data_IF_214363183597
#
_entry.id   IF_214363183597
#
_cell.length_a   1.000
_cell.length_b   1.000
_cell.length_c   1.000
_cell.angle_alpha   90.00
_cell.angle_beta   90.00
_cell.angle_gamma   90.00
#
_symmetry.space_group_name_H-M   'P 1'
#
loop_
_entity.id
_entity.type
_entity.pdbx_description
1 polymer ?
#
# COMPACT_ATOMS: atom_id res chain seq x y z
N UNK A 1 -36.30 -42.64 18.37
CA UNK A 1 -35.35 -42.57 19.09
C UNK A 1 -34.15 -43.31 19.00
N UNK A 2 -33.87 -43.96 18.42
CA UNK A 2 -32.15 -44.44 18.11
C UNK A 2 -31.70 -43.12 17.71
N UNK A 3 -31.66 -42.50 16.19
CA UNK A 3 -31.48 -41.47 15.56
C UNK A 3 -31.37 -40.26 16.21
N UNK A 4 -32.12 -40.09 17.04
CA UNK A 4 -31.92 -38.90 17.90
C UNK A 4 -30.81 -38.91 19.14
N UNK A 5 -30.71 -40.10 19.75
CA UNK A 5 -29.56 -40.11 21.05
C UNK A 5 -28.33 -40.11 20.11
N UNK A 6 -27.68 -40.65 18.91
CA UNK A 6 -26.73 -40.62 17.83
C UNK A 6 -26.33 -39.44 17.75
N UNK A 7 -27.36 -38.03 17.21
CA UNK A 7 -27.31 -36.84 16.56
C UNK A 7 -26.75 -36.03 18.55
N UNK A 8 -27.18 -36.42 19.54
CA UNK A 8 -27.11 -35.84 20.56
C UNK A 8 -25.77 -36.72 21.05
N UNK A 9 -25.43 -37.23 21.12
CA UNK A 9 -24.12 -37.40 21.24
C UNK A 9 -22.79 -37.40 20.20
N UNK A 10 -23.19 -36.68 19.19
CA UNK A 10 -22.11 -36.12 17.91
C UNK A 10 -21.95 -34.76 19.02
N UNK A 11 -23.03 -34.15 19.06
CA UNK A 11 -23.15 -32.81 19.68
C UNK A 11 -22.36 -32.43 20.55
N UNK A 12 -22.46 -33.26 21.75
CA UNK A 12 -21.93 -33.22 23.52
C UNK A 12 -20.17 -33.79 22.63
N UNK A 13 -19.53 -34.48 22.17
CA UNK A 13 -18.57 -34.47 21.39
C UNK A 13 -17.93 -33.57 20.91
N UNK A 14 -18.90 -32.80 20.13
CA UNK A 14 -18.44 -31.79 19.13
C UNK A 14 -18.16 -30.52 20.32
N UNK A 15 -19.02 -30.08 21.27
CA UNK A 15 -18.75 -28.98 22.24
C UNK A 15 -17.50 -29.67 23.47
N UNK A 16 -17.18 -31.04 23.42
CA UNK A 16 -15.86 -31.17 24.41
C UNK A 16 -14.58 -30.80 23.21
N UNK A 17 -15.04 -31.29 22.47
CA UNK A 17 -13.68 -31.08 21.06
C UNK A 17 -13.56 -29.46 21.11
N UNK A 18 -13.94 -28.45 21.18
CA UNK A 18 -13.95 -27.28 21.06
C UNK A 18 -13.77 -26.87 22.22
N UNK A 19 -14.15 -27.20 23.56
CA UNK A 19 -12.98 -26.89 24.94
C UNK A 19 -11.85 -26.77 24.97
N UNK A 20 -11.21 -28.62 24.53
CA UNK A 20 -9.84 -28.64 24.64
C UNK A 20 -9.38 -27.35 23.85
N UNK A 21 -10.11 -27.42 22.34
CA UNK A 21 -9.25 -26.43 21.60
C UNK A 21 -8.99 -25.34 21.88
N UNK A 22 -10.25 -24.34 23.07
CA UNK A 22 -10.14 -23.21 23.51
C UNK A 22 -9.04 -23.23 24.43
N UNK A 23 -9.02 -24.19 25.81
CA UNK A 23 -7.90 -24.74 26.06
C UNK A 23 -6.62 -24.59 25.53
N UNK A 24 -6.22 -25.39 24.30
CA UNK A 24 -4.75 -25.25 23.71
C UNK A 24 -4.66 -23.88 23.47
N UNK A 25 -5.72 -23.08 22.87
CA UNK A 25 -5.45 -21.69 22.52
C UNK A 25 -4.94 -20.99 23.57
N UNK A 26 -5.30 -21.32 24.98
CA UNK A 26 -4.82 -20.28 26.01
C UNK A 26 -3.43 -21.05 26.52
N UNK A 27 -2.79 -22.23 25.98
CA UNK A 27 -1.78 -22.68 26.43
C UNK A 27 -1.07 -22.31 25.17
N UNK A 28 -0.95 -21.49 24.15
CA UNK A 28 -0.53 -20.92 23.13
C UNK A 28 -0.02 -22.90 21.89
N UNK A 29 -0.61 -23.51 21.98
CA UNK A 29 -0.59 -24.96 21.57
C UNK A 29 -1.49 -24.60 20.61
N UNK A 30 -1.50 -23.70 19.17
CA UNK A 30 -2.27 -23.54 18.39
C UNK A 30 -2.42 -24.51 17.39
N UNK A 31 -1.50 -25.65 17.11
CA UNK A 31 -1.54 -26.64 15.76
C UNK A 31 -2.34 -27.47 16.56
N UNK A 32 -2.36 -28.06 17.92
CA UNK A 32 -3.20 -29.00 18.56
C UNK A 32 -4.71 -28.06 18.79
N UNK A 33 -4.88 -27.27 18.93
CA UNK A 33 -6.42 -26.16 18.86
C UNK A 33 -6.66 -26.44 17.38
N UNK A 34 -6.17 -25.71 16.03
CA UNK A 34 -6.42 -26.54 15.26
C UNK A 34 -7.06 -27.80 14.51
N UNK A 35 -6.31 -28.49 15.21
CA UNK A 35 -6.25 -30.19 14.87
C UNK A 35 -8.00 -30.19 15.62
N UNK A 36 -8.26 -29.81 17.15
CA UNK A 36 -9.67 -30.39 17.75
C UNK A 36 -10.33 -29.27 17.11
N UNK A 37 -10.50 -28.14 16.60
CA UNK A 37 -11.54 -27.36 15.85
C UNK A 37 -11.79 -28.27 14.61
N UNK A 38 -11.25 -28.48 13.73
CA UNK A 38 -11.16 -29.43 12.72
C UNK A 38 -11.68 -30.56 12.77
N UNK A 39 -11.87 -31.23 13.96
CA UNK A 39 -12.20 -32.34 14.36
C UNK A 39 -13.54 -32.37 14.86
N UNK A 40 -13.77 -30.82 15.40
CA UNK A 40 -14.98 -30.38 15.90
C UNK A 40 -16.15 -30.00 14.74
N UNK A 41 -15.74 -29.71 13.53
CA UNK A 41 -16.06 -29.29 12.09
C UNK A 41 -15.78 -27.83 12.11
N UNK A 42 -15.20 -27.29 12.92
CA UNK A 42 -14.99 -25.72 13.40
C UNK A 42 -14.08 -25.31 12.13
N UNK A 43 -13.67 -24.96 10.49
CA UNK A 43 -12.24 -25.23 10.09
C UNK A 43 -12.51 -23.67 10.28
N UNK A 44 -13.24 -22.54 10.26
CA UNK A 44 -12.97 -21.15 10.52
C UNK A 44 -11.92 -21.32 11.83
N UNK A 45 -12.18 -21.40 13.22
CA UNK A 45 -11.58 -21.40 14.45
C UNK A 45 -10.48 -22.30 14.03
N UNK A 46 -10.20 -23.28 13.81
CA UNK A 46 -9.41 -24.02 13.12
C UNK A 46 -8.09 -22.68 12.42
N UNK A 47 -8.33 -22.19 11.04
CA UNK A 47 -7.66 -21.85 10.62
C UNK A 47 -7.28 -20.46 11.39
N UNK A 48 -7.92 -19.59 12.20
CA UNK A 48 -7.73 -18.16 12.71
C UNK A 48 -6.58 -19.38 13.69
N UNK A 49 -6.58 -20.17 14.55
CA UNK A 49 -5.59 -20.96 15.37
C UNK A 49 -4.33 -20.88 14.55
N UNK A 50 -4.51 -21.77 12.92
CA UNK A 50 -2.98 -21.55 12.46
C UNK A 50 -2.29 -20.29 12.33
N UNK A 51 -3.08 -19.29 11.88
CA UNK A 51 -2.82 -17.62 11.54
C UNK A 51 -1.94 -17.62 12.90
N UNK A 52 -3.07 -17.96 14.32
CA UNK A 52 -1.76 -17.27 15.35
C UNK A 52 -0.11 -18.49 15.23
N UNK A 53 -0.38 -19.43 14.89
CA UNK A 53 1.18 -20.14 14.87
C UNK A 53 2.17 -19.53 13.81
N UNK A 54 1.73 -18.78 12.92
CA UNK A 54 2.64 -18.45 11.76
C UNK A 54 3.21 -19.12 10.75
N UNK A 55 2.58 -20.48 11.11
CA UNK A 55 3.02 -21.60 10.54
C UNK A 55 2.76 -21.67 9.23
N UNK A 56 2.95 -20.90 7.84
CA UNK A 56 2.38 -20.50 6.45
C UNK A 56 2.51 -21.60 5.14
N UNK A 57 3.27 -22.42 5.76
CA UNK A 57 2.90 -24.18 5.38
C UNK A 57 1.40 -24.87 5.38
N UNK A 58 1.66 -24.82 6.80
CA UNK A 58 -0.08 -25.49 7.04
C UNK A 58 -1.19 -24.51 6.89
N UNK A 59 -1.16 -23.27 7.06
CA UNK A 59 -1.97 -22.21 6.55
C UNK A 59 -2.68 -22.84 5.13
N UNK A 60 -1.49 -22.61 4.31
CA UNK A 60 -1.41 -22.35 2.77
C UNK A 60 -1.94 -24.42 2.35
N UNK A 61 -1.71 -25.21 3.00
CA UNK A 61 -1.99 -26.45 3.08
C UNK A 61 -3.63 -26.49 3.49
N UNK A 62 -3.87 -25.86 4.90
CA UNK A 62 -5.10 -25.99 5.54
C UNK A 62 -6.28 -24.94 4.52
N UNK A 63 -6.02 -24.19 3.96
CA UNK A 63 -7.39 -23.35 2.52
C UNK A 63 -7.12 -23.99 1.53
N UNK A 64 -6.21 -24.57 1.19
CA UNK A 64 -6.57 -25.59 -0.15
C UNK A 64 -7.33 -27.08 -0.18
N UNK A 65 -6.71 -27.37 0.92
CA UNK A 65 -7.77 -28.63 1.53
C UNK A 65 -9.39 -28.43 1.92
N UNK A 66 -9.46 -27.26 2.63
CA UNK A 66 -10.51 -26.98 2.98
C UNK A 66 -12.05 -26.01 2.08
N UNK A 67 -11.16 -25.96 1.29
CA UNK A 67 -11.63 -25.17 0.14
C UNK A 67 -12.95 -24.61 0.63
N UNK A 68 -13.23 -23.55 1.78
CA UNK A 68 -14.29 -22.20 1.95
C UNK A 68 -13.64 -20.97 1.82
N UNK A 69 -14.50 -20.22 1.28
CA UNK A 69 -14.33 -19.08 0.80
C UNK A 69 -13.88 -18.19 2.05
N UNK A 70 -14.33 -18.29 3.06
CA UNK A 70 -13.78 -17.58 4.27
C UNK A 70 -12.32 -17.85 4.66
N UNK A 71 -12.05 -19.35 4.57
CA UNK A 71 -10.73 -19.54 4.74
C UNK A 71 -9.83 -18.93 3.83
N UNK A 72 -9.70 -19.26 2.57
CA UNK A 72 -9.20 -18.11 1.50
C UNK A 72 -9.03 -16.74 1.97
N UNK A 73 -9.84 -16.01 2.14
CA UNK A 73 -10.10 -14.27 2.42
C UNK A 73 -9.06 -14.49 3.84
N UNK A 74 -9.22 -15.36 4.90
CA UNK A 74 -8.44 -15.27 6.04
C UNK A 74 -6.82 -15.99 5.89
N UNK A 75 -6.15 -17.13 4.82
CA UNK A 75 -4.97 -16.99 4.21
C UNK A 75 -4.47 -15.96 3.24
N UNK A 76 -5.27 -15.55 2.36
CA UNK A 76 -4.76 -14.09 2.04
C UNK A 76 -4.73 -13.42 2.48
N UNK A 77 -5.29 -12.37 3.34
CA UNK A 77 -4.89 -11.80 4.56
C UNK A 77 -3.57 -11.59 5.40
N UNK A 78 -3.67 -12.65 5.68
CA UNK A 78 -2.30 -13.08 6.32
C UNK A 78 -1.27 -13.05 5.22
N UNK A 79 -1.15 -13.61 4.34
CA UNK A 79 0.14 -13.71 3.65
C UNK A 79 0.33 -12.36 2.75
N UNK A 80 -0.71 -11.85 2.76
CA UNK A 80 -0.14 -10.17 2.67
C UNK A 80 0.37 -9.08 3.84
N UNK A 81 0.15 -9.77 4.83
CA UNK A 81 1.32 -9.18 6.43
C UNK A 81 2.26 -9.61 6.19
N UNK A 82 2.70 -10.71 5.15
CA UNK A 82 4.34 -10.71 5.44
C UNK A 82 4.46 -10.23 4.15
N UNK A 83 6.28 -10.44 3.89
CA UNK A 83 7.40 -10.22 3.32
C UNK A 83 6.68 -10.69 1.61
N UNK A 84 5.90 -10.80 1.23
CA UNK A 84 5.16 -11.17 0.03
C UNK A 84 5.99 -10.55 -1.39
N UNK A 85 6.63 -9.81 -1.52
CA UNK A 85 7.42 -8.48 -2.04
C UNK A 85 8.60 -10.02 -2.15
N UNK A 86 9.56 -10.05 -1.57
CA UNK A 86 10.40 -11.10 -1.49
C UNK A 86 10.36 -12.34 -1.50
N UNK A 87 8.89 -13.20 -1.28
CA UNK A 87 8.31 -14.24 -1.33
C UNK A 87 7.41 -14.51 -2.71
N UNK A 88 7.54 -14.93 -3.68
CA UNK A 88 6.82 -14.97 -4.79
C UNK A 88 5.65 -15.72 -5.14
N UNK A 89 6.05 -16.60 -4.09
CA UNK A 89 5.26 -18.27 -3.44
C UNK A 89 4.40 -17.20 -2.34
N UNK A 90 4.26 -16.78 -1.87
CA UNK A 90 3.26 -15.81 -0.85
C UNK A 90 2.53 -14.79 -1.82
N UNK A 91 3.11 -13.85 -2.62
CA UNK A 91 2.01 -13.70 -3.41
C UNK A 91 0.86 -14.41 -4.50
N UNK A 92 1.48 -15.37 -5.20
CA UNK A 92 1.11 -16.14 -5.67
C UNK A 92 -0.30 -17.00 -5.15
N UNK A 93 0.01 -17.46 -3.70
CA UNK A 93 -0.62 -17.81 -3.20
C UNK A 93 -1.76 -16.40 -2.50
N UNK A 94 -1.81 -15.80 -2.62
CA UNK A 94 -2.53 -14.41 -2.13
C UNK A 94 -3.51 -14.36 -3.78
N UNK A 95 -3.30 -14.25 -4.64
CA UNK A 95 -4.06 -13.89 -5.96
C UNK A 95 -4.72 -15.03 -5.80
N UNK A 96 -4.09 -16.45 -6.01
CA UNK A 96 -5.07 -17.75 -5.97
C UNK A 96 -5.96 -17.63 -5.13
N UNK A 97 -5.93 -17.59 -4.06
CA UNK A 97 -6.88 -17.38 -2.77
C UNK A 97 -7.85 -16.75 -3.07
N UNK A 98 -7.79 -15.37 -3.32
CA UNK A 98 -8.70 -14.51 -3.61
C UNK A 98 -9.73 -14.54 -4.24
N UNK A 99 -8.78 -14.74 -5.56
CA UNK A 99 -9.43 -15.67 -6.89
C UNK A 99 -10.79 -16.96 -6.90
N UNK A 100 -9.91 -17.61 -5.91
CA UNK A 100 -11.29 -19.29 -5.81
C UNK A 100 -11.90 -18.18 -4.53
N UNK A 101 -11.73 -17.11 -3.72
CA UNK A 101 -12.96 -16.81 -2.76
C UNK A 101 -13.99 -15.58 -3.18
N UNK A 102 -13.62 -15.82 -4.66
CA UNK A 102 -14.24 -14.28 -5.92
C UNK A 102 -14.47 -13.21 -4.56
N UNK A 103 -13.81 -12.96 -4.15
CA UNK A 103 -13.03 -12.09 -3.06
C UNK A 103 -12.47 -11.06 -4.04
N UNK A 104 -12.70 -10.03 -5.27
CA UNK A 104 -12.30 -9.33 -6.33
C UNK A 104 -12.30 -8.05 -5.52
N UNK A 105 -12.76 -7.70 -4.88
CA UNK A 105 -12.60 -6.19 -4.60
C UNK A 105 -11.00 -6.24 -3.23
N UNK A 106 -10.85 -7.42 -2.61
CA UNK A 106 -9.58 -7.38 -1.97
C UNK A 106 -8.58 -7.73 -2.99
N UNK A 107 -9.02 -8.55 -3.98
CA UNK A 107 -7.91 -8.84 -5.04
C UNK A 107 -7.36 -7.52 -5.56
N UNK A 108 -8.09 -6.80 -6.03
CA UNK A 108 -7.51 -5.52 -5.98
C UNK A 108 -7.19 -4.60 -5.80
N UNK A 109 -7.40 -4.36 -4.18
CA UNK A 109 -6.11 -3.93 -3.03
C UNK A 109 -5.36 -4.39 -3.12
N UNK A 110 -5.06 -6.11 -3.00
CA UNK A 110 -3.70 -6.59 -3.25
C UNK A 110 -2.93 -5.76 -4.39
N UNK A 111 -3.56 -5.77 -5.85
CA UNK A 111 -2.69 -5.23 -7.08
C UNK A 111 -2.53 -3.91 -6.62
N UNK A 112 -3.39 -2.90 -6.08
CA UNK A 112 -2.55 -1.33 -5.79
C UNK A 112 -1.94 -1.42 -4.98
N UNK A 113 -1.55 -2.27 -4.44
CA UNK A 113 0.00 -2.60 -3.51
C UNK A 113 1.05 -3.04 -4.14
N UNK A 114 0.53 -3.92 -5.06
CA UNK A 114 1.41 -4.34 -5.84
C UNK A 114 2.19 -3.27 -6.72
N UNK A 115 1.49 -2.42 -7.41
CA UNK A 115 1.60 -0.96 -8.07
C UNK A 115 2.65 -0.02 -7.58
N UNK A 116 1.61 -0.24 -6.06
CA UNK A 116 2.72 0.92 -5.03
C UNK A 116 4.06 1.02 -5.11
N UNK A 117 4.60 -0.95 -4.54
CA UNK A 117 5.38 -1.16 -4.67
C UNK A 117 6.78 -0.99 -5.94
N UNK A 118 6.10 -1.31 -7.07
CA UNK A 118 6.66 -1.14 -8.14
C UNK A 118 7.58 0.39 -8.26
N UNK A 119 6.32 1.28 -7.83
CA UNK A 119 6.68 2.79 -8.07
C UNK A 119 7.88 3.04 -7.06
N UNK A 120 7.68 2.13 -5.65
CA UNK A 120 8.20 3.01 -4.40
C UNK A 120 9.51 2.23 -4.25
N UNK A 121 10.19 1.07 -5.12
CA UNK A 121 10.93 1.01 -4.61
C UNK A 121 11.84 0.60 -6.22
N UNK A 122 11.10 0.31 -7.39
CA UNK A 122 11.60 -0.19 -8.58
C UNK A 122 11.82 1.16 -9.43
N UNK A 123 10.75 1.88 -9.30
CA UNK A 123 10.46 2.92 -10.44
C UNK A 123 9.99 2.84 -11.95
N UNK A 124 9.50 1.54 -11.68
CA UNK A 124 9.25 0.36 -12.76
C UNK A 124 7.55 0.95 -13.02
N UNK A 125 7.04 2.08 -13.47
CA UNK A 125 5.71 2.74 -13.82
C UNK A 125 4.83 1.58 -14.79
N UNK A 126 5.59 0.93 -16.05
CA UNK A 126 5.09 -0.09 -16.70
C UNK A 126 4.75 -1.47 -15.70
N UNK A 127 5.50 -1.80 -15.23
CA UNK A 127 5.15 -2.79 -13.99
C UNK A 127 3.67 -2.30 -13.18
N UNK A 128 3.65 -1.15 -12.74
CA UNK A 128 2.71 -0.41 -11.80
C UNK A 128 1.72 -0.62 -12.80
N UNK A 129 1.76 0.39 -13.56
CA UNK A 129 0.64 0.47 -14.40
C UNK A 129 0.14 -1.10 -15.08
N UNK A 130 0.63 -2.25 -15.09
CA UNK A 130 0.23 -3.16 -16.08
C UNK A 130 -0.68 -4.51 -14.25
N UNK A 131 0.01 -3.82 -13.13
CA UNK A 131 -0.81 -3.90 -11.65
C UNK A 131 -2.07 -3.85 -11.69
N UNK A 132 -1.77 -2.11 -11.85
CA UNK A 132 -3.48 -1.05 -11.74
C UNK A 132 -4.35 -1.89 -12.85
N UNK A 133 -3.99 -2.00 -13.98
CA UNK A 133 -4.57 -2.75 -14.92
C UNK A 133 -5.31 -4.38 -14.21
N UNK A 134 -4.76 -4.95 -13.95
CA UNK A 134 -5.00 -6.10 -12.83
C UNK A 134 -6.27 -6.03 -11.56
N UNK A 135 -5.85 -4.71 -11.30
CA UNK A 135 -6.65 -4.17 -10.35
C UNK A 135 -7.70 -3.44 -11.10
N UNK A 136 -7.76 -3.12 -11.85
CA UNK A 136 -8.93 -2.12 -12.81
C UNK A 136 -10.01 -3.32 -13.08
N UNK A 137 -9.77 -4.46 -13.87
CA UNK A 137 -10.35 -5.71 -14.13
C UNK A 137 -10.88 -6.62 -12.94
N UNK A 138 -10.53 -6.91 -11.44
CA UNK A 138 -10.64 -7.16 -10.68
C UNK A 138 -12.15 -6.50 -10.22
N UNK A 139 -12.12 -4.85 -10.48
CA UNK A 139 -13.07 -4.31 -10.02
C UNK A 139 -14.37 -4.51 -10.86
N UNK A 140 -14.43 -4.84 -12.13
CA UNK A 140 -15.15 -5.06 -13.14
C UNK A 140 -15.44 -6.12 -12.47
N UNK A 141 -14.55 -6.89 -12.54
CA UNK A 141 -15.79 -8.21 -12.16
C UNK A 141 -16.35 -8.36 -10.29
N UNK A 142 -16.01 -7.63 -10.19
CA UNK A 142 -17.46 -6.96 -9.13
C UNK A 142 -18.82 -6.33 -9.74
N UNK A 143 -18.58 -6.27 -10.72
CA UNK A 143 -19.75 -5.15 -11.54
C UNK A 143 -20.19 -3.97 -10.12
N UNK A 144 -21.57 -4.12 -10.39
CA UNK A 144 -21.86 -3.10 -9.69
C UNK A 144 -21.87 -2.89 -7.83
N UNK A 145 -21.34 -4.11 -7.05
CA UNK A 145 -20.73 -4.18 -6.29
C UNK A 145 -19.53 -3.78 -5.78
N UNK A 146 -18.91 -3.13 -6.65
CA UNK A 146 -17.41 -2.86 -7.06
C UNK A 146 -17.58 -0.93 -6.27
N UNK A 147 -16.90 -0.73 -5.00
CA UNK A 147 -16.52 0.93 -4.40
C UNK A 147 -16.27 1.50 -5.54
N UNK A 148 -17.32 2.19 -5.64
CA UNK A 148 -17.14 3.42 -6.51
C UNK A 148 -15.89 4.28 -6.15
N UNK A 149 -15.44 4.69 -5.09
CA UNK A 149 -14.64 5.41 -4.85
C UNK A 149 -13.00 4.99 -5.00
N UNK A 150 -12.79 3.25 -5.25
CA UNK A 150 -11.94 2.32 -5.69
C UNK A 150 -11.80 2.31 -7.43
N UNK A 151 -12.98 2.37 -8.23
CA UNK A 151 -12.82 2.32 -9.25
C UNK A 151 -12.30 3.73 -9.85
N UNK A 152 -12.95 4.93 -9.41
CA UNK A 152 -12.20 6.72 -9.62
C UNK A 152 -10.74 6.19 -9.05
N UNK A 153 -10.62 5.84 -7.82
CA UNK A 153 -8.77 6.16 -7.09
C UNK A 153 -8.12 5.39 -8.47
N UNK A 154 -8.34 3.88 -8.79
CA UNK A 154 -7.78 2.86 -9.73
C UNK A 154 -7.62 4.03 -11.31
N UNK A 155 -8.65 4.18 -11.63
CA UNK A 155 -8.77 5.29 -12.99
C UNK A 155 -7.30 6.25 -13.07
N UNK A 156 -7.90 7.08 -11.99
CA UNK A 156 -6.96 8.14 -11.61
C UNK A 156 -5.58 8.20 -11.22
N UNK A 157 -5.34 6.88 -11.00
CA UNK A 157 -3.67 6.32 -10.86
C UNK A 157 -2.91 5.88 -11.90
N UNK A 158 -4.28 4.81 -12.99
CA UNK A 158 -3.82 4.63 -14.46
C UNK A 158 -3.61 5.96 -15.59
N UNK A 159 -4.35 6.54 -15.49
CA UNK A 159 -4.40 8.14 -16.15
C UNK A 159 -3.10 8.73 -15.80
N UNK A 160 -2.77 9.15 -14.52
CA UNK A 160 -1.61 9.97 -13.97
C UNK A 160 -0.03 9.05 -14.30
N UNK A 161 0.08 7.59 -13.87
CA UNK A 161 0.88 6.90 -14.64
C UNK A 161 1.21 6.74 -16.05
N UNK A 162 0.04 6.46 -16.99
CA UNK A 162 0.28 6.76 -18.54
C UNK A 162 0.74 8.23 -19.04
N UNK A 163 0.25 8.50 -18.16
CA UNK A 163 0.76 10.31 -18.27
C UNK A 163 2.18 10.54 -18.57
N UNK A 164 2.58 9.90 -17.44
CA UNK A 164 3.88 9.97 -17.01
C UNK A 164 4.81 8.78 -18.11
N UNK A 165 4.40 8.18 -17.98
CA UNK A 165 5.17 7.25 -19.29
C UNK A 165 5.14 7.91 -20.79
N UNK A 166 4.09 8.79 -21.30
CA UNK A 166 4.26 9.25 -22.55
C UNK A 166 4.97 10.55 -22.53
N UNK A 167 5.08 10.83 -21.40
CA UNK A 167 6.05 12.28 -21.59
C UNK A 167 7.64 11.69 -20.93
N UNK A 168 7.84 10.60 -20.82
CA UNK A 168 9.25 10.02 -20.85
C UNK A 168 9.36 9.32 -22.54
N UNK A 169 8.63 8.84 -23.00
CA UNK A 169 8.30 8.62 -24.41
C UNK A 169 8.83 10.24 -25.41
N UNK A 170 8.01 10.79 -25.14
CA UNK A 170 7.82 12.12 -25.86
C UNK A 170 8.74 12.61 -25.95
N UNK A 171 9.73 12.46 -24.93
CA UNK A 171 11.27 13.21 -24.53
C UNK A 171 12.12 12.86 -25.59
N UNK A 172 12.08 11.87 -26.39
CA UNK A 172 12.80 11.33 -27.47
C UNK A 172 12.93 12.36 -28.62
N UNK A 173 11.62 12.59 -29.07
CA UNK A 173 10.89 13.84 -30.40
C UNK A 173 10.86 15.04 -29.74
N UNK A 174 10.87 15.54 -28.61
CA UNK A 174 9.59 17.04 -28.34
C UNK A 174 10.82 17.02 -26.32
N UNK A 175 11.68 16.95 -26.36
CA UNK A 175 12.26 17.59 -25.19
C UNK A 175 11.78 18.49 -24.50
N UNK A 176 11.41 20.09 -24.94
CA UNK A 176 10.78 20.91 -24.37
C UNK A 176 9.13 20.94 -24.05
N UNK A 177 8.70 20.12 -25.07
CA UNK A 177 7.20 19.92 -24.91
C UNK A 177 7.15 19.03 -23.52
N UNK A 178 7.52 18.05 -23.94
CA UNK A 178 7.65 16.90 -22.32
C UNK A 178 8.20 17.67 -21.25
N UNK A 179 9.12 18.52 -21.31
CA UNK A 179 9.39 19.23 -19.62
C UNK A 179 8.69 19.92 -19.23
N UNK A 180 7.72 20.72 -20.66
CA UNK A 180 6.43 21.52 -20.16
C UNK A 180 5.52 20.78 -19.97
N UNK A 181 5.04 19.92 -19.97
CA UNK A 181 4.58 18.73 -19.67
C UNK A 181 4.47 18.12 -18.03
N UNK A 182 6.15 17.79 -17.76
CA UNK A 182 6.46 17.16 -16.46
C UNK A 182 6.32 18.34 -15.44
N UNK A 183 6.79 19.61 -15.34
CA UNK A 183 6.81 20.95 -14.97
C UNK A 183 5.02 21.17 -14.36
N UNK A 184 3.82 20.83 -15.41
CA UNK A 184 2.35 20.78 -15.24
C UNK A 184 2.32 19.71 -14.46
N UNK A 185 2.99 18.61 -14.45
CA UNK A 185 2.33 17.59 -13.61
C UNK A 185 3.07 17.57 -12.27
N UNK A 186 4.23 18.09 -11.83
CA UNK A 186 4.76 18.22 -11.10
C UNK A 186 4.28 19.31 -10.21
N UNK A 187 3.40 20.27 -10.69
CA UNK A 187 2.87 20.88 -9.71
C UNK A 187 1.26 20.42 -8.76
N UNK A 188 0.96 19.24 -9.66
CA UNK A 188 -0.22 18.51 -8.94
C UNK A 188 0.38 17.58 -7.70
N UNK A 189 -0.56 17.30 -6.65
CA UNK A 189 -0.50 15.96 -6.02
C UNK A 189 -0.67 14.52 -6.61
N UNK A 190 0.20 13.96 -7.04
CA UNK A 190 -0.26 13.05 -7.95
C UNK A 190 0.44 11.29 -6.82
N UNK A 191 0.88 11.59 -5.74
CA UNK A 191 1.22 10.09 -4.86
C UNK A 191 -0.05 9.96 -4.37
N UNK A 192 -0.03 8.45 -4.59
CA UNK A 192 1.05 7.39 -4.45
C UNK A 192 1.44 7.05 -5.93
N UNK A 193 0.24 7.52 -7.46
CA UNK A 193 0.67 6.56 -8.77
C UNK A 193 2.00 6.67 -9.22
N UNK A 194 2.03 8.87 -9.25
CA UNK A 194 3.49 9.29 -9.94
C UNK A 194 4.55 9.35 -8.33
N UNK A 195 5.45 9.67 -8.07
CA UNK A 195 6.22 10.03 -6.82
C UNK A 195 6.78 11.58 -7.55
N UNK A 196 6.30 12.72 -6.40
CA UNK A 196 7.18 14.17 -7.00
C UNK A 196 8.15 14.13 -7.52
N UNK A 197 9.30 13.31 -6.16
CA UNK A 197 10.61 13.00 -7.00
C UNK A 197 11.12 12.55 -7.90
N UNK A 198 10.14 11.92 -8.92
CA UNK A 198 10.69 11.63 -9.99
C UNK A 198 10.18 11.99 -11.29
N UNK A 199 9.24 12.42 -11.06
CA UNK A 199 8.88 14.08 -11.65
C UNK A 199 10.37 15.24 -11.63
N UNK A 200 10.54 15.34 -10.60
CA UNK A 200 11.52 16.34 -10.39
C UNK A 200 12.60 15.96 -10.77
N UNK A 201 13.38 14.78 -10.84
CA UNK A 201 14.57 14.02 -11.06
C UNK A 201 14.45 13.75 -12.54
N UNK A 202 13.54 13.64 -13.33
CA UNK A 202 13.69 13.65 -14.63
C UNK A 202 13.58 15.47 -15.21
N UNK A 203 13.16 16.41 -14.36
CA UNK A 203 13.39 17.73 -14.75
C UNK A 203 14.95 17.92 -14.70
N UNK A 204 15.65 17.65 -13.29
CA UNK A 204 17.16 18.08 -13.19
C UNK A 204 17.72 17.18 -14.60
N UNK A 205 17.87 15.96 -14.77
CA UNK A 205 18.48 15.20 -15.63
C UNK A 205 18.55 16.57 -17.07
N UNK A 206 17.09 16.77 -17.61
CA UNK A 206 17.43 17.37 -18.72
C UNK A 206 17.98 19.03 -18.76
N UNK A 207 17.46 19.47 -17.40
CA UNK A 207 18.55 21.03 -16.57
C UNK A 207 19.74 20.67 -16.74
N UNK A 208 20.60 19.70 -16.54
CA UNK A 208 21.81 19.83 -16.57
C UNK A 208 22.42 19.23 -18.04
N UNK A 209 21.60 18.61 -19.09
CA UNK A 209 21.85 18.18 -20.12
C UNK A 209 21.89 19.93 -20.97
N UNK A 210 20.90 20.38 -21.11
CA UNK A 210 21.01 21.72 -21.11
C UNK A 210 21.87 22.77 -20.64
N UNK A 211 22.75 22.31 -19.46
CA UNK A 211 24.00 23.43 -18.60
C UNK A 211 23.46 23.81 -17.68
N UNK A 212 21.74 24.12 -17.53
CA UNK A 212 21.19 25.23 -16.67
C UNK A 212 20.89 24.71 -15.45
N UNK A 213 21.84 24.82 -14.77
CA UNK A 213 22.55 24.56 -13.22
C UNK A 213 21.45 25.21 -12.14
N UNK A 214 20.89 26.44 -12.69
CA UNK A 214 19.87 27.43 -12.06
C UNK A 214 19.14 27.17 -11.54
N UNK A 215 18.03 26.43 -12.89
CA UNK A 215 16.89 25.45 -13.07
C UNK A 215 17.00 23.83 -12.48
N UNK A 216 18.19 23.20 -12.70
CA UNK A 216 18.30 22.17 -11.39
C UNK A 216 18.58 22.43 -10.41
N UNK A 217 19.07 22.92 -9.93
CA UNK A 217 18.84 23.45 -8.21
C UNK A 217 17.38 23.92 -7.74
N UNK A 218 16.57 24.56 -8.48
CA UNK A 218 14.80 25.12 -8.31
C UNK A 218 14.81 23.84 -8.40
N UNK A 219 14.86 22.56 -8.86
CA UNK A 219 14.22 21.16 -8.88
C UNK A 219 14.83 20.63 -7.55
N UNK A 220 15.79 20.93 -7.51
CA UNK A 220 16.13 19.77 -5.98
C UNK A 220 16.17 20.65 -4.83
N UNK A 221 15.30 21.95 -4.84
CA UNK A 221 15.29 22.93 -3.65
C UNK A 221 13.69 22.17 -2.95
N UNK A 222 13.28 21.53 -3.85
CA UNK A 222 10.99 21.11 -3.49
C UNK A 222 11.72 19.84 -3.65
N UNK A 223 12.74 18.96 -3.80
CA UNK A 223 12.62 17.62 -3.17
C UNK A 223 13.14 17.10 -1.67
N UNK A 224 11.89 16.22 -1.09
CA UNK A 224 12.39 16.35 0.36
C UNK A 224 13.40 15.72 0.10
N UNK A 225 14.17 14.36 -0.43
CA UNK A 225 14.89 13.62 -0.18
C UNK A 225 15.46 13.43 -1.56
N UNK A 226 16.59 14.35 -1.69
CA UNK A 226 17.12 14.30 -2.91
C UNK A 226 18.43 13.23 -3.49
N UNK A 227 18.83 12.91 -2.39
CA UNK A 227 19.64 11.44 -2.49
C UNK A 227 19.19 10.17 -2.73
N UNK A 228 17.44 9.91 -2.76
CA UNK A 228 16.82 8.85 -3.31
C UNK A 228 17.10 8.86 -4.39
N UNK A 229 16.39 10.20 -5.00
CA UNK A 229 16.03 10.19 -6.61
C UNK A 229 17.02 10.85 -7.80
N UNK A 230 17.92 11.28 -7.38
CA UNK A 230 18.92 12.09 -7.92
C UNK A 230 20.59 11.22 -7.60
N UNK A 231 21.42 10.68 -8.96
CA UNK A 231 22.83 10.17 -8.28
C UNK A 231 23.78 11.20 -7.77
N UNK A 232 24.82 11.14 -7.09
CA UNK A 232 25.52 11.60 -7.06
C UNK A 232 26.06 12.63 -7.51
N UNK A 233 26.63 12.05 -8.84
CA UNK A 233 27.00 12.71 -10.10
C UNK A 233 26.70 13.91 -10.42
N UNK A 234 25.40 13.66 -10.44
CA UNK A 234 24.75 15.02 -11.06
C UNK A 234 24.67 15.86 -9.97
N UNK A 235 24.47 15.71 -8.73
CA UNK A 235 24.55 16.75 -7.86
C UNK A 235 25.71 17.54 -7.65
N UNK A 236 26.65 16.34 -7.48
CA UNK A 236 28.08 17.30 -7.91
C UNK A 236 28.36 17.92 -9.28
N UNK A 237 27.67 17.90 -10.51
CA UNK A 237 27.86 18.60 -11.46
C UNK A 237 26.94 19.98 -11.14
N UNK A 238 25.36 19.95 -10.52
CA UNK A 238 24.90 21.01 -9.89
C UNK A 238 25.32 21.72 -8.99
N UNK A 239 26.50 21.54 -8.57
CA UNK A 239 27.07 21.90 -7.04
C UNK A 239 26.18 22.01 -6.04
N UNK A 240 25.32 20.84 -5.75
CA UNK A 240 24.83 20.45 -4.76
C UNK A 240 25.32 20.16 -3.39
N UNK A 241 25.37 20.98 -2.17
CA UNK A 241 26.07 20.38 -1.43
C UNK A 241 24.83 19.96 -0.28
N UNK A 242 25.45 19.09 0.93
CA UNK A 242 24.61 18.93 2.35
C UNK A 242 24.68 20.03 3.36
N UNK A 243 25.33 21.31 2.57
CA UNK A 243 25.15 22.38 3.48
C UNK A 243 24.20 23.21 3.09
N UNK A 244 23.87 23.38 1.12
CA UNK A 244 22.63 24.34 1.02
C UNK A 244 21.74 22.82 0.95
N UNK A 245 21.24 22.11 2.13
CA UNK A 245 20.29 21.41 1.96
C UNK A 245 19.94 21.89 3.98
N UNK A 246 21.59 22.32 4.23
CA UNK A 246 20.99 22.67 5.86
C UNK A 246 20.45 23.73 5.91
N UNK A 247 20.82 24.68 5.04
CA UNK A 247 20.51 26.24 4.53
C UNK A 247 19.22 26.34 4.80
N UNK A 248 18.63 25.28 3.26
CA UNK A 248 17.33 25.28 3.05
C UNK A 248 15.97 24.60 4.56
N UNK A 249 16.49 23.76 5.01
CA UNK A 249 15.61 23.26 6.52
C UNK A 249 15.69 24.37 7.20
N UNK A 250 16.94 25.11 7.60
CA UNK A 250 17.09 26.39 8.92
C UNK A 250 16.04 27.27 7.77
N UNK A 251 15.62 27.56 6.54
CA UNK A 251 14.95 28.61 5.91
C UNK A 251 14.13 28.29 6.15
N UNK A 252 13.26 27.57 6.09
CA UNK A 252 11.80 26.66 6.24
C UNK A 252 11.55 26.55 7.42
N UNK A 253 12.42 25.91 8.86
CA UNK A 253 12.12 26.18 9.94
C UNK A 253 11.80 27.87 10.39
N UNK A 254 12.34 28.66 10.13
CA UNK A 254 12.19 30.09 10.02
C UNK A 254 11.19 30.64 9.50
N UNK A 255 10.90 30.51 8.53
CA UNK A 255 9.29 30.82 8.03
C UNK A 255 7.89 30.06 8.63
N UNK A 256 8.22 28.81 9.41
CA UNK A 256 7.16 28.08 10.14
C UNK A 256 7.16 28.81 11.50
N UNK A 257 8.11 29.32 12.46
CA UNK A 257 8.22 30.47 13.54
C UNK A 257 7.79 31.59 13.00
N UNK A 258 7.78 32.11 11.59
CA UNK A 258 7.48 33.31 11.61
C UNK A 258 6.00 33.42 11.19
N UNK A 259 5.42 32.32 10.95
CA UNK A 259 3.70 31.98 10.46
C UNK A 259 3.36 31.81 12.13
N UNK A 260 3.78 31.06 12.97
CA UNK A 260 3.15 30.92 14.32
C UNK A 260 2.99 32.65 15.37
N UNK A 261 4.10 33.01 14.81
CA UNK A 261 3.66 34.57 15.77
C UNK A 261 2.58 35.23 15.21
N UNK A 262 2.40 34.96 13.97
CA UNK A 262 0.82 35.98 13.41
C UNK A 262 -0.59 35.61 13.90
N UNK A 263 -0.20 34.48 13.80
CA UNK A 263 -1.77 34.19 14.91
C UNK A 263 -1.84 33.96 16.44
N UNK A 264 -1.13 34.63 17.13
CA UNK A 264 -1.19 34.71 18.76
C UNK A 264 -1.76 35.91 19.18
N UNK A 265 -2.11 36.99 18.33
CA UNK A 265 -2.38 38.42 18.85
C UNK A 265 -4.00 38.46 18.64
N UNK A 266 -4.66 37.29 19.38
CA UNK A 266 -6.18 37.47 19.57
C UNK A 266 -6.77 36.87 20.27
N UNK A 267 -6.40 36.60 21.46
CA UNK A 267 -6.89 36.74 23.01
C UNK A 267 -7.56 37.86 23.44
N UNK A 268 -8.43 38.64 23.55
CA UNK A 268 -9.31 39.59 24.00
C UNK A 268 -9.89 38.78 25.28
N UNK A 269 -8.94 39.11 26.43
CA UNK A 269 -9.66 39.17 27.83
C UNK A 269 -10.83 39.68 27.48
N UNK A 270 -11.95 38.63 28.31
CA UNK A 270 -13.09 39.28 28.44
C UNK A 270 -12.77 39.89 30.10
N UNK A 271 -13.40 40.46 30.33
CA UNK A 271 -13.29 41.35 31.97
C UNK A 271 -14.69 40.88 32.73
N UNK A 272 -14.87 40.11 33.65
CA UNK A 272 -15.43 39.90 34.89
C UNK A 272 -15.49 41.33 35.48
N UNK A 273 -17.03 41.76 35.13
CA UNK A 273 -17.89 42.77 36.17
C UNK A 273 -18.68 41.99 37.00
N UNK A 274 -18.61 42.30 38.14
CA UNK A 274 -19.74 41.83 39.21
C UNK A 274 -20.81 42.86 39.37
N UNK A 275 -21.78 42.42 39.21
CA UNK A 275 -23.31 43.12 40.66
C UNK A 275 -23.86 44.88 39.90
N UNK A 276 -25.21 44.92 40.55
CA UNK A 276 -26.02 43.84 41.37
C UNK A 276 -27.06 43.00 41.17
#
# INVERSE_FOLDING_TARGET
>A
MLLTEGIEDKAKLRKVLEKIAECCLKQDNYHLAAKKFTQAGDKVRAMRALLKSGDTRKIIFFANVSRQRDIYILAANYLQSLDWQRDGDAAKNVVSFYTKARAFDLLAGFYESCARAEVEERRDYEKALAALGEAHECLQLCGEAAPKAAVTRVREHMDAVRKFLAIQELYADSPLEAVAQCEAMARLDLEPAVRKGDLLAFLVQHYVGERDYAAARRCLREMPEVAEFVDAEVLRLVGWSSDDRRKLQSLLARRTADGDRDSSDGEVQEELSDAP
#
